data_IF_931057650841
#
_entry.id   IF_931057650841
#
_cell.length_a   1.000
_cell.length_b   1.000
_cell.length_c   1.000
_cell.angle_alpha   90.00
_cell.angle_beta   90.00
_cell.angle_gamma   90.00
#
_symmetry.space_group_name_H-M   'P 1'
#
loop_
_entity.id
_entity.type
_entity.pdbx_description
1 polymer ?
#
# COMPACT_ATOMS: atom_id res chain seq x y z
N UNK A 1 39.76 -2.22 -28.43
CA UNK A 1 38.91 -3.64 -27.98
C UNK A 1 38.55 -3.29 -26.48
N UNK A 2 37.93 -2.87 -26.30
CA UNK A 2 37.44 -2.66 -24.52
C UNK A 2 37.15 -4.25 -24.19
N UNK A 3 38.14 -4.88 -22.98
CA UNK A 3 38.21 -5.48 -22.57
C UNK A 3 36.35 -6.30 -21.62
N UNK A 4 36.17 -7.62 -22.53
CA UNK A 4 34.64 -7.95 -21.46
C UNK A 4 34.73 -8.13 -20.56
N UNK A 5 36.27 -8.37 -19.62
CA UNK A 5 35.90 -8.28 -18.37
C UNK A 5 36.03 -7.08 -17.40
N UNK A 6 36.37 -5.91 -18.18
CA UNK A 6 36.20 -4.18 -18.17
C UNK A 6 34.67 -3.74 -17.54
N UNK A 7 33.87 -4.49 -18.45
CA UNK A 7 32.33 -4.65 -18.54
C UNK A 7 31.60 -5.24 -17.32
N UNK A 8 32.16 -6.54 -16.90
CA UNK A 8 31.37 -7.62 -15.88
C UNK A 8 31.77 -6.90 -14.26
N UNK A 9 33.17 -6.14 -14.19
CA UNK A 9 33.69 -6.00 -13.38
C UNK A 9 33.11 -4.29 -13.03
N UNK A 10 32.51 -3.97 -14.06
CA UNK A 10 31.84 -2.51 -13.41
C UNK A 10 30.19 -2.93 -13.11
N UNK A 11 29.88 -4.35 -13.89
CA UNK A 11 28.30 -4.33 -14.10
C UNK A 11 27.87 -4.79 -12.33
N UNK A 12 29.14 -5.46 -11.81
CA UNK A 12 29.65 -6.23 -10.47
C UNK A 12 29.61 -5.33 -9.82
N UNK A 13 30.14 -4.19 -9.54
CA UNK A 13 30.52 -2.98 -8.54
C UNK A 13 28.82 -2.36 -8.87
N UNK A 14 28.44 -2.59 -10.05
CA UNK A 14 27.34 -1.18 -9.64
C UNK A 14 25.97 -2.07 -9.06
N UNK A 15 26.06 -3.59 -9.02
CA UNK A 15 25.06 -4.47 -8.25
C UNK A 15 25.36 -4.37 -7.13
N UNK A 16 26.58 -4.24 -6.58
CA UNK A 16 27.54 -4.62 -5.11
C UNK A 16 27.10 -2.99 -4.33
N UNK A 17 27.06 -1.85 -5.00
CA UNK A 17 26.92 -0.20 -4.51
C UNK A 17 25.41 -0.10 -4.60
N UNK A 18 24.17 -1.26 -4.82
CA UNK A 18 23.40 -0.66 -4.45
C UNK A 18 22.90 -1.74 -3.40
N UNK A 19 22.26 -0.99 -1.89
CA UNK A 19 21.36 -2.12 -0.66
C UNK A 19 20.85 -2.85 -1.56
N UNK A 20 20.62 -3.60 -1.20
CA UNK A 20 19.15 -5.15 -1.18
C UNK A 20 18.04 -3.78 -1.04
N UNK A 21 16.71 -4.30 -1.92
CA UNK A 21 16.10 -3.60 -1.69
C UNK A 21 15.17 -3.16 -0.56
N UNK A 22 15.23 -4.77 0.03
CA UNK A 22 14.73 -4.77 1.17
C UNK A 22 15.02 -3.85 2.27
N UNK A 23 16.72 -3.71 2.42
CA UNK A 23 17.24 -2.94 3.25
C UNK A 23 16.72 -1.35 3.01
N UNK A 24 16.99 -0.82 1.98
CA UNK A 24 16.82 0.29 1.76
C UNK A 24 15.12 0.98 2.63
N UNK A 25 14.20 -0.06 2.39
CA UNK A 25 12.64 -0.13 2.64
C UNK A 25 12.73 0.01 3.96
N UNK A 26 13.26 -0.59 4.50
CA UNK A 26 13.50 -1.23 6.36
C UNK A 26 14.34 0.33 7.00
N UNK A 27 14.94 1.12 6.17
CA UNK A 27 15.78 2.35 6.48
C UNK A 27 15.03 3.47 6.11
N UNK A 28 14.38 3.52 5.15
CA UNK A 28 12.92 3.91 4.75
C UNK A 28 11.74 4.48 6.10
N UNK A 29 11.32 3.36 6.01
CA UNK A 29 10.77 2.55 7.25
C UNK A 29 10.55 3.17 8.35
N UNK A 30 11.66 2.95 8.98
CA UNK A 30 12.84 3.45 10.07
C UNK A 30 12.58 5.39 10.15
N UNK A 31 13.25 5.60 8.92
CA UNK A 31 13.51 6.81 8.91
C UNK A 31 11.91 7.78 8.80
N UNK A 32 11.02 7.04 8.83
CA UNK A 32 9.59 7.55 8.59
C UNK A 32 8.84 7.53 10.36
N UNK A 33 9.40 6.62 11.03
CA UNK A 33 8.79 6.68 12.04
C UNK A 33 9.80 7.70 13.09
N UNK A 34 11.16 7.93 12.70
CA UNK A 34 11.71 8.73 13.71
C UNK A 34 11.01 10.39 13.17
N UNK A 35 10.59 10.75 12.26
CA UNK A 35 9.85 12.02 11.78
C UNK A 35 8.83 12.27 13.26
N UNK A 36 8.62 13.80 13.15
CA UNK A 36 7.36 13.85 14.26
C UNK A 36 5.81 13.61 13.70
N UNK A 37 4.87 13.30 14.71
CA UNK A 37 3.45 13.44 13.88
C UNK A 37 3.36 14.82 13.38
N UNK A 38 3.29 14.98 11.99
CA UNK A 38 2.27 15.93 11.31
C UNK A 38 0.63 16.26 12.29
N UNK A 39 0.41 17.17 13.39
CA UNK A 39 -0.86 17.17 13.74
C UNK A 39 -2.17 17.82 13.13
N UNK A 40 -1.43 18.46 11.63
CA UNK A 40 -2.12 18.80 10.50
C UNK A 40 -1.57 18.52 9.12
N UNK A 41 -2.16 18.40 8.10
CA UNK A 41 -1.89 18.57 6.84
C UNK A 41 -1.90 20.06 6.34
N UNK A 42 -0.52 20.11 5.69
CA UNK A 42 -0.63 21.51 5.57
C UNK A 42 -1.04 22.03 4.40
N UNK A 43 -1.30 21.28 3.65
CA UNK A 43 -1.86 21.09 2.09
C UNK A 43 -3.18 19.32 1.88
N UNK A 44 -4.49 19.88 1.34
CA UNK A 44 -4.95 18.79 0.81
C UNK A 44 -4.90 19.10 -0.67
N UNK A 45 -3.97 17.64 -1.68
CA UNK A 45 -3.83 18.21 -2.81
C UNK A 45 -5.43 17.10 -3.54
N UNK A 46 -6.11 18.37 -4.63
CA UNK A 46 -7.06 17.49 -5.18
C UNK A 46 -6.79 16.30 -5.38
N UNK A 47 -7.72 14.82 -5.79
CA UNK A 47 -7.87 13.73 -5.56
C UNK A 47 -7.62 13.12 -7.36
N UNK A 48 -6.60 13.39 -7.66
CA UNK A 48 -5.95 12.99 -9.16
C UNK A 48 -7.49 11.65 -9.85
N UNK A 49 -7.94 10.69 -8.82
CA UNK A 49 -8.81 9.77 -9.09
C UNK A 49 -9.76 10.18 -8.07
N UNK A 50 -11.12 10.06 -8.67
CA UNK A 50 -12.53 9.95 -7.50
C UNK A 50 -12.78 8.74 -7.01
N UNK A 51 -12.82 8.27 -6.15
CA UNK A 51 -13.79 7.16 -5.64
C UNK A 51 -15.11 6.80 -6.04
N UNK A 52 -15.84 5.99 -6.08
CA UNK A 52 -16.83 5.47 -6.50
C UNK A 52 -18.19 5.34 -4.79
N UNK A 53 -18.95 5.89 -4.28
CA UNK A 53 -19.14 6.34 -3.20
C UNK A 53 -20.16 4.83 -3.04
N UNK A 54 -20.70 4.21 -4.10
CA UNK A 54 -21.25 2.72 -4.35
C UNK A 54 -20.45 1.85 -3.59
N UNK A 55 -19.06 1.45 -4.29
CA UNK A 55 -17.70 0.76 -3.59
C UNK A 55 -17.71 0.95 -2.20
N UNK A 56 -17.74 2.17 -2.09
CA UNK A 56 -17.54 2.88 -0.36
C UNK A 56 -18.71 1.99 0.21
N UNK A 57 -19.97 2.06 0.41
CA UNK A 57 -20.76 1.46 0.57
C UNK A 57 -20.99 -0.37 1.06
N UNK A 58 -20.33 -0.73 -0.31
CA UNK A 58 -20.35 -2.03 -0.08
C UNK A 58 -19.21 -2.72 0.67
N UNK A 59 -17.93 -1.11 0.44
CA UNK A 59 -16.94 -1.85 1.83
C UNK A 59 -17.53 -1.54 3.15
N UNK A 60 -18.50 -0.98 3.41
CA UNK A 60 -18.82 -0.68 4.61
C UNK A 60 -19.98 -1.77 5.13
N UNK A 61 -20.61 -2.32 4.42
CA UNK A 61 -21.36 -3.66 4.40
C UNK A 61 -20.44 -5.09 4.44
N UNK A 62 -19.05 -4.97 3.75
CA UNK A 62 -18.08 -6.08 4.71
C UNK A 62 -18.23 -6.27 3.30
N UNK A 63 -17.89 -5.95 2.00
CA UNK A 63 -17.68 -6.72 0.51
C UNK A 63 -16.67 -5.81 0.40
N UNK A 64 -15.62 -5.94 -0.50
CA UNK A 64 -14.72 -5.43 -1.34
C UNK A 64 -14.64 -6.00 -2.80
N UNK A 65 -14.85 -5.04 -3.49
CA UNK A 65 -15.01 -5.17 -5.50
C UNK A 65 -13.83 -4.99 -6.04
N UNK A 66 -13.23 -5.72 -6.79
CA UNK A 66 -11.83 -5.38 -7.18
C UNK A 66 -12.07 -5.99 -8.83
N UNK A 67 -11.30 -5.88 -9.74
CA UNK A 67 -11.05 -7.28 -11.31
C UNK A 67 -12.36 -7.79 -11.56
N UNK A 68 -13.84 -7.22 -11.39
CA UNK A 68 -15.15 -8.04 -11.54
C UNK A 68 -15.28 -8.66 -10.56
N UNK A 69 -14.53 -9.10 -9.34
CA UNK A 69 -14.70 -9.92 -8.28
C UNK A 69 -14.99 -9.12 -7.26
N UNK A 70 -15.48 -9.81 -6.29
CA UNK A 70 -16.06 -9.73 -4.94
C UNK A 70 -15.80 -10.32 -4.03
N UNK A 71 -15.13 -9.71 -2.66
CA UNK A 71 -13.90 -10.63 -1.75
C UNK A 71 -15.25 -9.84 -0.57
N UNK A 72 -15.52 -10.97 -0.03
CA UNK A 72 -16.59 -11.05 1.84
C UNK A 72 -15.31 -10.84 2.37
N UNK A 73 -15.36 -9.37 2.64
CA UNK A 73 -14.23 -9.07 4.00
C UNK A 73 -14.63 -8.59 5.62
N UNK A 74 -16.51 -8.87 5.63
CA UNK A 74 -16.58 -8.80 6.95
C UNK A 74 -16.53 -7.95 7.70
N UNK A 75 -16.56 -8.05 9.12
CA UNK A 75 -16.03 -6.93 9.90
C UNK A 75 -14.60 -6.99 9.97
N UNK A 76 -13.91 -7.56 9.77
CA UNK A 76 -12.52 -8.19 9.46
C UNK A 76 -11.85 -7.21 8.64
N UNK A 77 -10.25 -7.31 9.23
CA UNK A 77 -9.56 -6.28 8.21
C UNK A 77 -9.37 -6.78 7.00
N UNK A 78 -9.60 -6.10 5.66
CA UNK A 78 -9.10 -6.17 4.24
C UNK A 78 -7.83 -7.00 4.20
N UNK A 79 -6.94 -7.08 4.89
CA UNK A 79 -5.84 -7.70 5.24
C UNK A 79 -5.71 -8.64 5.45
N UNK A 80 -6.76 -9.12 6.19
CA UNK A 80 -7.20 -10.50 6.73
C UNK A 80 -8.01 -11.23 6.02
N UNK A 81 -8.87 -10.51 4.89
CA UNK A 81 -9.75 -10.78 3.93
C UNK A 81 -8.39 -12.57 3.05
N UNK A 82 -9.04 -13.57 3.00
CA UNK A 82 -8.76 -14.68 1.93
C UNK A 82 -8.94 -14.03 0.40
N UNK A 83 -7.85 -14.02 -0.23
CA UNK A 83 -8.16 -13.63 -1.69
C UNK A 83 -7.45 -14.71 -2.64
N UNK A 84 -8.55 -15.00 -2.87
CA UNK A 84 -8.52 -16.21 -4.20
C UNK A 84 -7.33 -15.68 -5.34
N UNK A 85 -7.24 -14.66 -5.65
CA UNK A 85 -6.22 -14.57 -7.43
C UNK A 85 -4.90 -13.41 -6.81
N UNK A 86 -3.82 -13.60 -7.11
CA UNK A 86 -2.52 -13.08 -6.73
C UNK A 86 -2.51 -11.37 -6.97
N UNK A 87 -3.54 -11.27 -8.08
CA UNK A 87 -3.68 -10.02 -8.86
C UNK A 87 -4.37 -8.97 -7.90
N UNK A 88 -5.69 -9.36 -6.94
CA UNK A 88 -6.65 -8.82 -5.96
C UNK A 88 -5.63 -8.47 -5.22
N UNK A 89 -4.31 -9.08 -4.42
CA UNK A 89 -3.27 -8.87 -3.61
C UNK A 89 -2.63 -7.83 -4.11
N UNK A 90 -2.20 -7.21 -5.37
CA UNK A 90 -1.52 -6.11 -5.71
C UNK A 90 -2.61 -4.93 -5.72
N UNK A 91 -3.98 -5.24 -6.60
CA UNK A 91 -4.82 -3.81 -6.05
C UNK A 91 -5.65 -3.73 -4.34
N UNK A 92 -5.34 -4.36 -3.88
CA UNK A 92 -5.63 -4.72 -2.29
C UNK A 92 -4.29 -3.39 -1.73
N UNK A 93 -3.53 -3.73 -2.32
CA UNK A 93 -2.03 -2.87 -2.23
C UNK A 93 -1.93 -1.40 -2.48
N UNK A 94 -2.58 -1.51 -3.50
CA UNK A 94 -2.65 -0.19 -4.12
C UNK A 94 -3.78 0.67 -3.11
N UNK A 95 -4.16 0.47 -2.71
CA UNK A 95 -5.32 1.21 -1.50
C UNK A 95 -6.13 2.12 -2.21
N UNK A 96 -6.91 1.90 -3.53
CA UNK A 96 -7.73 2.33 -4.19
C UNK A 96 -9.19 2.28 -3.26
N UNK A 97 -9.77 1.51 -2.49
CA UNK A 97 -10.54 1.63 -1.65
C UNK A 97 -10.35 2.18 -0.93
N UNK A 98 -9.02 3.11 -0.10
CA UNK A 98 -9.05 4.96 0.55
C UNK A 98 -10.51 5.58 -0.61
N UNK A 99 -10.17 5.80 -2.12
CA UNK A 99 -10.65 6.43 -2.55
C UNK A 99 -12.13 6.44 -2.50
N UNK A 100 -12.50 5.11 -2.65
CA UNK A 100 -14.14 4.66 -2.43
C UNK A 100 -14.57 5.17 -1.25
N UNK A 101 -13.83 4.58 -0.33
CA UNK A 101 -14.68 5.31 1.61
C UNK A 101 -14.38 7.01 1.31
N UNK A 102 -13.64 7.67 0.99
CA UNK A 102 -13.24 9.02 0.82
C UNK A 102 -14.14 9.58 -0.14
N UNK A 103 -14.99 8.89 -0.99
CA UNK A 103 -16.19 9.33 -2.00
C UNK A 103 -17.44 8.96 -0.95
N UNK A 104 -17.65 8.06 -0.05
CA UNK A 104 -18.67 7.87 0.23
C UNK A 104 -18.49 8.83 1.51
N UNK A 105 -17.35 9.42 2.29
CA UNK A 105 -17.23 10.29 2.87
C UNK A 105 -18.25 10.59 4.18
N UNK A 106 -18.84 9.54 4.63
CA UNK A 106 -19.22 9.02 6.23
C UNK A 106 -18.80 8.80 7.43
N UNK A 107 -19.12 8.58 8.54
CA UNK A 107 -18.67 8.70 9.44
C UNK A 107 -17.55 7.07 9.57
N UNK A 108 -18.78 6.21 9.34
CA UNK A 108 -18.61 4.51 8.64
C UNK A 108 -17.25 4.05 8.21
N UNK A 109 -17.18 4.92 6.95
CA UNK A 109 -16.40 4.96 6.15
C UNK A 109 -14.57 5.35 6.47
N UNK A 110 -15.02 6.81 7.59
CA UNK A 110 -13.83 6.99 8.04
C UNK A 110 -13.48 6.25 9.16
N UNK A 111 -14.01 5.87 10.08
CA UNK A 111 -13.74 4.93 11.04
C UNK A 111 -13.18 3.38 10.16
N UNK A 112 -13.64 2.89 9.62
CA UNK A 112 -13.00 1.82 8.55
C UNK A 112 -11.51 1.64 7.87
N UNK A 113 -11.82 3.16 7.22
CA UNK A 113 -10.63 3.44 6.62
C UNK A 113 -9.13 3.75 7.47
N UNK A 114 -9.26 4.36 8.58
CA UNK A 114 -8.62 4.65 9.65
C UNK A 114 -7.83 3.33 10.31
N UNK A 115 -9.24 2.40 10.70
CA UNK A 115 -8.91 0.98 10.87
C UNK A 115 -7.68 0.03 10.09
N UNK A 116 -8.14 0.14 8.78
CA UNK A 116 -7.53 -0.70 7.93
C UNK A 116 -6.01 0.24 7.39
N UNK A 117 -5.71 1.51 7.48
CA UNK A 117 -4.34 1.83 7.73
C UNK A 117 -3.74 1.58 8.66
N UNK A 118 -4.27 1.61 10.10
CA UNK A 118 -3.33 0.89 11.04
C UNK A 118 -2.83 -0.52 11.01
N UNK A 119 -3.97 -1.29 10.54
CA UNK A 119 -3.71 -2.49 10.35
C UNK A 119 -2.91 -2.94 9.53
N UNK A 120 -2.29 -2.39 8.26
CA UNK A 120 -1.51 -1.77 6.96
C UNK A 120 -0.07 -1.12 7.63
N UNK A 121 -0.18 -0.37 8.74
CA UNK A 121 1.48 -0.09 9.31
C UNK A 121 1.81 -1.28 10.29
N UNK A 122 0.76 -1.69 11.43
CA UNK A 122 1.19 -2.73 12.25
C UNK A 122 1.74 -3.71 11.36
N UNK A 123 1.38 -4.53 10.27
CA UNK A 123 1.54 -5.56 9.76
C UNK A 123 2.89 -5.18 8.74
N UNK A 124 2.82 -4.13 7.41
CA UNK A 124 3.99 -4.02 6.58
C UNK A 124 5.04 -3.11 6.98
N UNK A 125 4.33 -1.58 8.06
CA UNK A 125 5.33 -0.49 8.47
C UNK A 125 6.88 -0.97 8.86
N UNK A 126 7.56 -2.28 8.53
CA UNK A 126 8.98 -2.74 8.89
C UNK A 126 9.56 -2.32 7.69
N UNK A 127 8.96 -2.11 6.76
CA UNK A 127 9.68 -2.05 5.11
C UNK A 127 9.29 -3.80 4.93
N UNK A 128 8.31 -4.29 5.23
CA UNK A 128 8.77 -5.86 4.78
C UNK A 128 7.09 -6.33 4.13
N UNK A 129 7.61 -7.02 3.28
CA UNK A 129 5.75 -7.33 2.44
C UNK A 129 5.54 -6.94 1.19
N UNK A 130 3.97 -7.65 1.10
CA UNK A 130 3.62 -7.48 -0.49
C UNK A 130 4.04 -5.89 -0.76
N UNK A 131 3.44 -4.72 -0.28
CA UNK A 131 3.35 -3.36 -0.64
C UNK A 131 4.72 -2.82 -0.45
N UNK A 132 5.60 -3.47 -0.17
CA UNK A 132 7.21 -3.16 -0.47
C UNK A 132 7.93 -3.77 -1.61
N UNK A 133 7.53 -4.36 -2.36
CA UNK A 133 8.03 -5.34 -3.36
C UNK A 133 7.62 -4.73 -4.71
N UNK A 134 6.59 -3.91 -5.02
CA UNK A 134 6.32 -3.57 -6.04
C UNK A 134 7.71 -2.60 -6.79
#
# INVERSE_FOLDING_TARGET
MASRSALTLSALRERIARPPRAWRNRIWAHRARLGGKPDVAEAMPEPVFLGDAGRGEELVAGSWRALGQSVAVGRASIWTAPIPDPRLEAERQACLWLDDLAALGNAAARVLAQAWVQDWIQRYGSGAGPGWEA
#
